data_IF_774379524102
#
_entry.id   IF_774379524102
#
_cell.length_a   1.000
_cell.length_b   1.000
_cell.length_c   1.000
_cell.angle_alpha   90.00
_cell.angle_beta   90.00
_cell.angle_gamma   90.00
#
_symmetry.space_group_name_H-M   'P 1'
#
loop_
_entity.id
_entity.type
_entity.pdbx_description
1 polymer ?
#
# COMPACT_ATOMS: atom_id res chain seq x y z
N UNK A 1 11.38 17.96 -5.15
CA UNK A 1 11.32 16.52 -4.24
C UNK A 1 10.74 15.14 -4.76
N UNK A 2 12.28 13.57 -4.61
CA UNK A 2 12.13 12.93 -5.51
C UNK A 2 10.45 12.16 -4.49
N UNK A 3 9.53 11.63 -5.24
CA UNK A 3 8.80 11.05 -4.40
C UNK A 3 9.15 9.48 -3.92
N UNK A 4 8.21 8.82 -3.35
CA UNK A 4 8.50 7.76 -3.03
C UNK A 4 7.28 6.30 -3.42
N UNK A 5 7.52 5.58 -4.70
CA UNK A 5 6.52 4.93 -4.87
C UNK A 5 6.70 3.93 -4.40
N UNK A 6 5.95 3.00 -4.08
CA UNK A 6 5.14 1.94 -3.14
C UNK A 6 4.23 0.75 -3.79
N UNK A 7 4.64 -0.18 -5.07
CA UNK A 7 4.03 -0.40 -5.61
C UNK A 7 3.48 -2.51 -5.49
N UNK A 8 2.98 -3.19 -5.17
CA UNK A 8 2.28 -4.24 -4.46
C UNK A 8 2.29 -5.04 -6.24
N UNK A 9 2.61 -6.40 -6.36
CA UNK A 9 1.77 -6.92 -7.13
C UNK A 9 1.36 -8.05 -6.55
N UNK A 10 -0.13 -8.71 -6.41
CA UNK A 10 -0.24 -9.86 -5.56
C UNK A 10 -1.36 -10.85 -6.38
N UNK A 11 -0.53 -12.00 -6.33
CA UNK A 11 -1.32 -13.64 -6.67
C UNK A 11 -2.63 -13.97 -5.39
N UNK A 12 -3.99 -13.40 -5.32
CA UNK A 12 -4.48 -14.03 -4.47
C UNK A 12 -4.73 -15.79 -4.66
N UNK A 13 -5.18 -16.41 -3.45
CA UNK A 13 -5.82 -17.70 -3.87
C UNK A 13 -7.29 -17.91 -4.39
N UNK A 14 -7.19 -18.87 -5.04
CA UNK A 14 -9.13 -19.60 -5.57
C UNK A 14 -9.92 -18.98 -4.59
N UNK A 15 -9.97 -18.96 -3.35
CA UNK A 15 -10.70 -18.59 -2.15
C UNK A 15 -11.04 -17.11 -1.78
N UNK A 16 -9.89 -16.69 -2.18
CA UNK A 16 -9.72 -15.19 -1.47
C UNK A 16 -11.21 -14.07 -1.24
N UNK A 17 -11.09 -13.97 -0.29
CA UNK A 17 -12.35 -12.87 -0.18
C UNK A 17 -12.25 -11.21 -0.69
N UNK A 18 -12.41 -10.64 -1.91
CA UNK A 18 -11.57 -9.66 -2.38
C UNK A 18 -12.56 -8.70 -1.97
N UNK A 19 -13.71 -9.29 -1.74
CA UNK A 19 -14.48 -7.89 -0.43
C UNK A 19 -14.22 -7.61 0.49
N UNK A 20 -13.47 -8.50 1.70
CA UNK A 20 -13.07 -8.33 2.73
C UNK A 20 -12.02 -6.82 2.75
N UNK A 21 -10.85 -7.52 1.37
CA UNK A 21 -9.52 -7.12 1.18
C UNK A 21 -10.02 -5.36 0.25
N UNK A 22 -10.90 -5.58 -0.30
CA UNK A 22 -11.44 -3.93 -0.40
C UNK A 22 -12.03 -3.35 0.46
N UNK A 23 -12.91 -3.37 1.53
CA UNK A 23 -13.35 -2.86 2.33
C UNK A 23 -12.16 -2.70 3.82
N UNK A 24 -11.23 -3.03 3.41
CA UNK A 24 -9.43 -3.09 4.30
C UNK A 24 -9.11 -2.26 4.36
N UNK A 25 -9.19 -2.17 2.31
CA UNK A 25 -8.25 -0.55 2.18
C UNK A 25 -9.23 0.57 1.83
N UNK A 26 -10.50 0.19 1.87
CA UNK A 26 -11.08 1.71 2.01
C UNK A 26 -11.02 1.87 3.61
N UNK A 27 -11.68 1.58 4.66
CA UNK A 27 -11.35 1.87 6.13
C UNK A 27 -9.93 2.08 6.46
N UNK A 28 -8.62 1.73 5.44
CA UNK A 28 -7.07 2.43 5.99
C UNK A 28 -7.13 3.72 5.32
N UNK A 29 -7.73 4.03 4.28
CA UNK A 29 -8.34 4.93 3.26
C UNK A 29 -8.34 6.07 4.15
N UNK A 30 -9.67 5.89 4.62
CA UNK A 30 -10.25 6.45 6.13
C UNK A 30 -9.66 6.88 6.72
N UNK A 31 -8.88 6.25 7.43
CA UNK A 31 -8.16 6.38 8.74
C UNK A 31 -6.53 7.14 8.99
N UNK A 32 -6.09 6.64 7.75
CA UNK A 32 -4.50 7.06 7.57
C UNK A 32 -4.61 8.25 6.60
N UNK A 33 -4.22 9.33 7.11
CA UNK A 33 -4.48 10.78 5.98
C UNK A 33 -3.08 10.77 5.12
N UNK A 34 -1.76 9.80 5.55
CA UNK A 34 -1.19 9.84 4.56
C UNK A 34 -0.61 9.05 3.75
N UNK A 35 -1.46 8.13 3.50
CA UNK A 35 -2.20 7.30 2.05
C UNK A 35 -2.28 8.33 1.08
N UNK A 36 -2.80 8.99 1.20
CA UNK A 36 -3.43 10.04 0.10
C UNK A 36 -2.01 11.27 -0.28
N UNK A 37 -0.77 11.49 0.24
CA UNK A 37 -0.11 11.95 -0.33
C UNK A 37 1.45 11.27 0.05
N UNK A 38 2.09 10.27 -0.77
CA UNK A 38 3.12 9.35 -0.58
C UNK A 38 3.95 10.06 -1.32
N UNK A 39 4.31 11.15 -0.92
CA UNK A 39 5.45 11.80 -0.39
C UNK A 39 6.79 11.82 -0.37
N UNK A 40 7.10 11.57 0.75
CA UNK A 40 7.92 10.91 1.74
C UNK A 40 8.48 9.68 2.42
N UNK A 41 9.50 9.23 2.48
CA UNK A 41 10.18 7.94 3.40
C UNK A 41 9.02 7.89 4.85
N UNK A 42 9.13 8.73 5.57
CA UNK A 42 8.28 9.03 6.90
C UNK A 42 6.79 8.94 6.71
N UNK A 43 6.16 9.22 5.25
CA UNK A 43 4.60 8.99 5.50
C UNK A 43 4.46 7.78 5.00
N UNK A 44 5.07 6.99 4.54
CA UNK A 44 5.08 5.64 4.53
C UNK A 44 5.98 4.75 5.62
N UNK A 45 6.64 5.31 6.45
CA UNK A 45 7.00 4.67 8.05
C UNK A 45 5.67 4.76 8.73
N UNK A 46 4.74 5.96 8.72
CA UNK A 46 3.30 6.18 9.86
C UNK A 46 2.20 5.58 9.18
N UNK A 47 2.31 5.18 7.63
CA UNK A 47 1.34 4.50 6.91
C UNK A 47 1.85 2.64 7.85
N UNK A 48 3.00 2.45 7.47
CA UNK A 48 3.43 1.33 7.98
C UNK A 48 3.32 0.91 9.62
N UNK A 49 3.50 1.78 10.19
CA UNK A 49 3.45 1.91 11.65
C UNK A 49 2.29 1.90 12.43
N UNK A 50 1.50 2.08 11.42
CA UNK A 50 -0.11 2.64 11.96
C UNK A 50 -0.99 1.00 12.33
N UNK A 51 -1.70 0.76 13.77
CA UNK A 51 -2.08 -0.06 13.76
C UNK A 51 -3.35 -1.02 12.63
N UNK A 52 -3.99 0.05 12.10
CA UNK A 52 -5.39 -0.50 10.63
C UNK A 52 -3.98 -1.00 10.00
N UNK A 53 -2.66 -0.69 9.42
CA UNK A 53 -2.47 -1.35 8.45
C UNK A 53 -1.40 -2.75 9.05
N UNK A 54 -1.29 -2.96 9.94
CA UNK A 54 -0.61 -4.12 10.69
C UNK A 54 -1.76 -4.84 10.23
N UNK A 55 -3.00 -4.83 11.01
CA UNK A 55 -4.45 -6.05 11.17
C UNK A 55 -4.79 -6.11 9.51
N UNK A 56 -4.46 -4.55 8.30
CA UNK A 56 -4.80 -5.46 7.45
C UNK A 56 -3.54 -6.44 6.51
N UNK A 57 -2.29 -6.05 7.10
CA UNK A 57 -1.40 -7.15 6.29
C UNK A 57 -1.53 -7.96 6.83
N UNK A 58 -2.17 -8.33 7.85
CA UNK A 58 -2.07 -9.59 8.13
C UNK A 58 -3.29 -10.31 7.60
N UNK A 59 -4.28 -9.79 7.80
CA UNK A 59 -5.74 -10.51 6.83
C UNK A 59 -5.00 -10.43 4.95
N UNK A 60 -4.85 -9.50 4.45
CA UNK A 60 -4.12 -9.58 3.23
C UNK A 60 -3.25 -10.51 3.35
N UNK A 61 -1.82 -10.72 4.02
CA UNK A 61 -0.89 -11.69 3.95
C UNK A 61 -1.49 -13.48 3.41
N UNK A 62 -2.78 -13.39 4.13
CA UNK A 62 -3.40 -14.72 4.81
C UNK A 62 -4.23 -14.90 3.66
N UNK A 63 -4.61 -13.97 2.83
CA UNK A 63 -5.09 -14.19 1.71
C UNK A 63 -4.62 -14.28 0.46
N UNK A 64 -3.41 -13.70 0.06
CA UNK A 64 -2.38 -14.23 -0.69
C UNK A 64 -1.72 -15.23 -0.41
N UNK A 65 -1.46 -15.68 -2.41
CA UNK A 65 -0.62 -16.95 -2.65
C UNK A 65 0.53 -16.49 -2.93
N UNK A 66 0.50 -15.07 -3.45
CA UNK A 66 2.14 -14.48 -3.98
C UNK A 66 2.11 -13.42 -3.46
N UNK A 67 3.11 -12.43 -3.09
CA UNK A 67 3.43 -11.21 -3.37
C UNK A 67 4.39 -10.49 -3.54
N UNK A 68 4.37 -9.81 -4.52
CA UNK A 68 5.92 -8.99 -4.84
C UNK A 68 5.83 -7.12 -4.65
N UNK A 69 6.72 -7.00 -3.91
CA UNK A 69 7.40 -5.75 -3.53
C UNK A 69 8.11 -4.71 -4.23
N UNK A 70 7.54 -4.00 -4.85
CA UNK A 70 8.84 -2.89 -5.88
C UNK A 70 8.42 -1.43 -4.80
N UNK A 71 9.84 -1.02 -4.06
CA UNK A 71 10.22 0.00 -3.92
C UNK A 71 10.95 0.49 -4.34
N UNK A 72 10.49 1.78 -5.03
CA UNK A 72 11.59 2.54 -5.98
C UNK A 72 11.04 4.25 -5.49
N UNK A 73 12.47 5.01 -5.37
CA UNK A 73 12.70 6.19 -5.38
C UNK A 73 12.17 6.72 -6.85
N UNK A 74 10.86 7.78 -6.61
CA UNK A 74 10.39 8.16 -7.72
C UNK A 74 11.08 9.80 -8.16
N UNK A 75 11.89 9.91 -8.84
CA UNK A 75 12.26 10.70 -8.75
C UNK A 75 11.51 12.08 -10.37
N UNK A 76 10.93 12.98 -10.01
CA UNK A 76 9.66 13.93 -10.39
C UNK A 76 10.77 14.37 -11.67
N UNK A 77 11.11 13.59 -13.17
CA UNK A 77 11.82 14.40 -14.58
C UNK A 77 10.67 15.06 -14.82
N UNK A 78 10.89 16.54 -14.79
CA UNK A 78 10.03 17.74 -15.88
C UNK A 78 9.98 16.61 -16.71
N UNK A 79 8.47 16.66 -17.25
CA UNK A 79 7.80 16.68 -18.34
C UNK A 79 8.61 17.03 -19.37
N UNK A 80 9.26 16.41 -20.24
CA UNK A 80 9.58 17.30 -21.48
C UNK A 80 8.80 17.75 -22.81
N UNK A 81 8.76 19.27 -22.45
CA UNK A 81 7.83 20.04 -23.60
C UNK A 81 8.06 19.28 -25.38
#
# INVERSE_FOLDING_TARGET
MAGFKHLLIVKFKADCPVDDILNGMEKLVSEIDAVKSFECKEDYTAFVGHPSHVEFSATFSGAIDKIVLLDFPCVFAKASA
#
